data_IF_461436606392
#
_entry.id   IF_461436606392
#
_cell.length_a   1.000
_cell.length_b   1.000
_cell.length_c   1.000
_cell.angle_alpha   90.00
_cell.angle_beta   90.00
_cell.angle_gamma   90.00
#
_symmetry.space_group_name_H-M   'P 1'
#
loop_
_entity.id
_entity.type
_entity.pdbx_description
1 polymer ?
#
# COMPACT_ATOMS: atom_id res chain seq x y z
N UNK A 1 -4.19 9.26 -7.66
CA UNK A 1 -3.07 8.29 -7.54
C UNK A 1 -2.41 8.61 -5.88
N UNK A 2 -3.04 7.94 -4.90
CA UNK A 2 -1.89 7.95 -3.42
C UNK A 2 -0.84 7.21 -3.38
N UNK A 3 -0.18 7.63 -2.33
CA UNK A 3 0.99 6.64 -1.93
C UNK A 3 0.62 6.11 -1.26
N UNK A 4 0.54 4.70 -1.26
CA UNK A 4 0.54 3.50 -0.25
C UNK A 4 0.96 3.18 1.05
N UNK A 5 1.68 4.24 0.52
CA UNK A 5 2.84 4.38 2.22
C UNK A 5 2.29 5.35 3.09
N UNK A 6 2.82 6.40 2.41
CA UNK A 6 2.17 7.77 3.60
C UNK A 6 0.96 8.37 3.51
N UNK A 7 0.21 8.20 1.88
CA UNK A 7 -1.18 8.55 2.13
C UNK A 7 -1.19 9.73 1.31
N UNK A 8 -0.23 10.40 1.42
CA UNK A 8 -0.14 11.95 0.56
C UNK A 8 -0.49 11.28 -1.24
N UNK A 9 -0.32 12.56 -1.60
CA UNK A 9 -0.59 12.30 -3.65
C UNK A 9 0.20 11.89 -3.92
N UNK A 10 0.24 10.70 -5.03
CA UNK A 10 1.90 10.10 -5.89
C UNK A 10 2.33 11.30 -6.72
N UNK A 11 2.22 12.79 -6.67
CA UNK A 11 2.42 13.61 -7.03
C UNK A 11 3.61 13.94 -6.32
N UNK A 12 5.00 13.79 -6.39
CA UNK A 12 5.98 14.14 -5.30
C UNK A 12 6.94 12.90 -5.07
N UNK A 13 8.22 13.53 -4.50
CA UNK A 13 9.22 12.75 -4.49
C UNK A 13 8.92 11.63 -3.36
N UNK A 14 8.98 10.16 -3.54
CA UNK A 14 8.37 9.24 -2.77
C UNK A 14 9.49 8.63 -2.46
N UNK A 15 11.17 8.42 -3.05
CA UNK A 15 12.00 7.56 -2.67
C UNK A 15 11.62 6.40 -1.86
N UNK A 16 11.87 7.60 -0.77
CA UNK A 16 11.95 7.04 1.16
C UNK A 16 10.84 5.93 1.40
N UNK A 17 9.20 6.34 0.60
CA UNK A 17 8.28 5.30 0.67
C UNK A 17 8.44 4.10 0.14
N UNK A 18 9.17 4.02 -1.17
CA UNK A 18 9.34 2.82 -2.09
C UNK A 18 9.93 2.45 -1.30
N UNK A 19 11.33 2.63 -0.74
CA UNK A 19 12.32 2.28 -0.03
C UNK A 19 11.61 1.25 1.08
N UNK A 20 11.08 2.04 1.51
CA UNK A 20 10.18 1.31 2.50
C UNK A 20 9.75 0.27 2.74
N UNK A 21 8.50 0.27 1.33
CA UNK A 21 7.48 -0.38 0.98
C UNK A 21 8.08 -2.23 0.64
N UNK A 22 9.53 -1.77 0.56
CA UNK A 22 10.40 -3.56 0.21
C UNK A 22 10.43 -4.07 1.40
N UNK A 23 9.78 -3.64 2.24
CA UNK A 23 10.17 -4.47 3.76
C UNK A 23 8.47 -4.26 4.57
N UNK A 24 8.07 -3.24 4.16
CA UNK A 24 6.56 -2.99 4.99
C UNK A 24 5.36 -3.01 4.25
N UNK A 25 4.10 -3.82 4.23
CA UNK A 25 3.45 -3.86 4.01
C UNK A 25 2.60 -2.66 3.72
N UNK A 26 0.97 -2.03 2.69
CA UNK A 26 0.42 -1.33 2.18
C UNK A 26 -0.02 -1.22 3.60
N UNK A 27 -0.72 0.65 3.29
CA UNK A 27 -1.19 1.00 4.47
C UNK A 27 -2.22 1.69 3.94
N UNK A 28 -2.26 2.34 2.60
CA UNK A 28 -3.13 3.07 2.28
C UNK A 28 -3.50 2.68 0.73
N UNK A 29 -4.81 2.66 0.36
CA UNK A 29 -5.13 2.44 -1.02
C UNK A 29 -4.73 3.24 -1.92
N UNK A 30 -4.02 3.37 -3.18
CA UNK A 30 -3.33 4.05 -4.18
C UNK A 30 -4.71 4.62 -4.39
N UNK A 31 -5.84 4.25 -4.78
CA UNK A 31 -6.99 5.23 -5.32
C UNK A 31 -7.70 6.06 -4.23
N UNK A 32 -8.58 5.97 -3.03
CA UNK A 32 -9.16 6.37 -2.47
C UNK A 32 -8.08 7.44 -1.19
N UNK A 33 -6.99 6.90 -0.80
CA UNK A 33 -6.36 7.35 0.63
C UNK A 33 -6.55 6.59 1.82
N UNK A 34 -7.62 5.67 1.40
CA UNK A 34 -7.90 5.11 2.96
C UNK A 34 -7.54 3.72 3.59
N UNK A 35 -7.18 4.01 4.29
CA UNK A 35 -6.26 2.87 5.31
C UNK A 35 -6.44 1.41 4.99
N UNK A 36 -5.87 0.47 4.54
CA UNK A 36 -6.00 -1.07 4.12
C UNK A 36 -6.12 -1.87 5.41
N UNK A 37 -6.95 -2.90 5.31
CA UNK A 37 -6.95 -3.72 5.91
C UNK A 37 -5.39 -4.88 5.98
N UNK A 38 -4.46 -4.74 6.66
CA UNK A 38 -3.45 -5.72 6.52
C UNK A 38 -3.68 -7.32 6.94
N UNK A 39 -3.03 -8.07 6.51
CA UNK A 39 -3.00 -9.25 7.34
C UNK A 39 -1.83 -9.48 6.87
N UNK A 40 -0.58 -9.56 7.71
CA UNK A 40 0.79 -10.13 7.47
C UNK A 40 0.68 -11.62 8.62
N UNK A 41 1.57 -12.54 7.43
CA UNK A 41 1.92 -13.97 7.40
C UNK A 41 3.33 -14.13 7.57
N UNK A 42 3.75 -15.04 8.14
CA UNK A 42 5.21 -15.02 8.21
C UNK A 42 5.85 -15.37 6.65
N UNK A 43 5.42 -15.07 5.85
CA UNK A 43 5.45 -15.45 3.98
C UNK A 43 4.73 -14.38 3.50
N UNK A 44 4.12 -13.95 3.41
CA UNK A 44 3.95 -12.56 2.54
C UNK A 44 2.76 -11.60 3.71
N UNK A 45 2.08 -11.37 3.00
CA UNK A 45 0.98 -9.91 3.18
C UNK A 45 -0.12 -9.89 2.50
N UNK A 46 -1.06 -9.79 3.02
CA UNK A 46 -2.95 -9.37 2.27
C UNK A 46 -3.08 -7.96 2.41
N UNK A 47 -3.63 -7.19 1.59
CA UNK A 47 -3.89 -5.93 1.86
C UNK A 47 -5.35 -5.57 1.55
N UNK A 48 -6.50 -5.23 1.22
CA UNK A 48 -8.01 -4.94 1.35
C UNK A 48 -8.20 -3.55 1.76
N UNK A 49 -8.73 -2.56 0.66
CA UNK A 49 -9.34 -1.65 1.08
C UNK A 49 -10.62 -1.71 1.17
N UNK A 50 -11.44 -0.87 1.92
CA UNK A 50 -12.84 -0.99 2.38
C UNK A 50 -13.96 -0.94 1.51
N UNK A 51 -13.29 0.06 0.44
CA UNK A 51 -14.43 0.60 -0.89
C UNK A 51 -13.71 -0.06 -1.67
N UNK A 52 -12.78 -0.54 -2.18
CA UNK A 52 -12.11 -0.74 -3.78
C UNK A 52 -12.07 -2.43 -3.56
N UNK A 53 -12.10 -3.06 -2.46
CA UNK A 53 -11.79 -4.63 -1.96
C UNK A 53 -9.74 -4.66 -2.06
N UNK A 54 -10.07 -5.86 -2.40
CA UNK A 54 -8.64 -6.39 -2.16
C UNK A 54 -7.28 -5.65 -3.27
N UNK A 55 -5.90 -5.01 -2.85
CA UNK A 55 -5.19 -4.61 -3.61
C UNK A 55 -4.87 -5.94 -4.82
N UNK A 56 -4.35 -5.29 -6.12
CA UNK A 56 -3.63 -6.50 -7.31
C UNK A 56 -2.55 -6.82 -6.84
N UNK A 57 -1.81 -7.71 -7.20
CA UNK A 57 -0.51 -8.33 -7.04
C UNK A 57 0.75 -7.82 -7.44
N UNK A 58 0.14 -6.51 -8.32
CA UNK A 58 1.22 -5.18 -9.19
C UNK A 58 1.06 -4.15 -8.07
N UNK A 59 -0.04 -4.05 -7.31
CA UNK A 59 0.08 -2.90 -5.68
C UNK A 59 0.97 -3.71 -4.20
N UNK A 60 1.06 -5.01 -4.79
CA UNK A 60 1.60 -6.02 -3.32
C UNK A 60 2.97 -6.30 -3.58
N UNK A 61 3.60 -5.87 -4.63
CA UNK A 61 5.01 -6.71 -4.93
C UNK A 61 6.20 -5.89 -3.68
N UNK A 62 6.82 -7.10 -3.19
CA UNK A 62 7.75 -6.99 -2.19
C UNK A 62 9.01 -6.45 -2.93
#
# INVERSE_FOLDING_TARGET
>A
MYCDRCGEPAEGDHTSCRTARRMEPPRYCPDCRRRLKVQVTPTAWTAECSQHGPLTPADQAP
#
